data_IF_501553972582
#
_entry.id   IF_501553972582
#
_cell.length_a   1.000
_cell.length_b   1.000
_cell.length_c   1.000
_cell.angle_alpha   90.00
_cell.angle_beta   90.00
_cell.angle_gamma   90.00
#
_symmetry.space_group_name_H-M   'P 1'
#
loop_
_entity.id
_entity.type
_entity.pdbx_description
1 polymer ?
#
# COMPACT_ATOMS: atom_id res chain seq x y z
N UNK A 1 -4.86 22.78 -13.20
CA UNK A 1 -5.52 21.29 -13.49
C UNK A 1 -4.87 20.09 -13.76
N UNK A 2 -4.51 19.47 -13.23
CA UNK A 2 -3.78 18.01 -13.28
C UNK A 2 -3.37 16.85 -14.20
N UNK A 3 -2.05 16.71 -14.68
CA UNK A 3 -2.21 15.31 -15.44
C UNK A 3 -1.33 14.80 -15.07
N UNK A 4 -1.71 13.18 -15.85
CA UNK A 4 -0.89 12.30 -15.22
C UNK A 4 -0.45 11.09 -16.39
N UNK A 5 0.65 10.82 -16.36
CA UNK A 5 1.31 10.13 -17.62
C UNK A 5 1.91 8.91 -16.87
N UNK A 6 2.03 7.68 -17.64
CA UNK A 6 2.26 6.53 -17.00
C UNK A 6 3.12 5.91 -18.26
N UNK A 7 4.46 5.59 -17.76
CA UNK A 7 5.63 4.63 -18.92
C UNK A 7 6.01 3.08 -17.86
N UNK A 8 6.03 2.75 -18.55
CA UNK A 8 7.25 0.72 -18.02
C UNK A 8 7.87 0.48 -18.92
N UNK A 9 8.82 -0.67 -18.35
CA UNK A 9 9.67 -1.41 -19.05
C UNK A 9 9.96 -2.64 -18.15
N UNK A 10 10.10 -3.53 -19.70
CA UNK A 10 11.15 -4.65 -18.81
C UNK A 10 12.34 -4.79 -19.04
N UNK A 11 12.80 -4.03 -19.62
CA UNK A 11 14.56 -3.96 -20.14
C UNK A 11 15.31 -3.83 -18.76
N UNK A 12 15.88 -4.36 -18.33
CA UNK A 12 16.70 -4.78 -17.08
C UNK A 12 18.09 -5.12 -17.17
N UNK A 13 18.35 -5.60 -18.68
CA UNK A 13 20.02 -5.89 -18.58
C UNK A 13 20.62 -4.70 -19.59
N UNK A 14 19.75 -4.01 -20.25
CA UNK A 14 20.65 -2.39 -21.06
C UNK A 14 19.74 -1.13 -20.74
N UNK A 15 20.56 -1.02 -19.80
CA UNK A 15 20.36 0.37 -18.73
C UNK A 15 19.76 1.56 -19.57
N UNK A 16 20.47 1.70 -20.47
CA UNK A 16 20.74 3.34 -21.18
C UNK A 16 18.77 2.93 -22.43
N UNK A 17 19.01 1.32 -22.87
CA UNK A 17 17.48 0.81 -23.61
C UNK A 17 16.28 1.15 -23.16
N UNK A 18 16.55 0.88 -21.23
CA UNK A 18 15.46 1.01 -20.53
C UNK A 18 15.12 2.57 -19.84
N UNK A 19 16.15 3.33 -19.85
CA UNK A 19 15.96 4.66 -19.82
C UNK A 19 15.08 5.52 -20.97
N UNK A 20 15.69 4.58 -22.40
CA UNK A 20 14.96 5.68 -23.42
C UNK A 20 13.78 4.84 -23.52
N UNK A 21 13.09 3.61 -23.53
CA UNK A 21 12.00 3.58 -23.48
C UNK A 21 10.89 4.13 -22.44
N UNK A 22 10.98 4.04 -21.42
CA UNK A 22 10.89 5.36 -20.16
C UNK A 22 10.51 6.74 -21.03
N UNK A 23 11.54 7.30 -21.13
CA UNK A 23 11.71 9.00 -21.61
C UNK A 23 10.97 9.04 -22.60
N UNK A 24 10.90 8.07 -23.37
CA UNK A 24 10.04 8.15 -25.18
C UNK A 24 8.32 7.81 -24.44
N UNK A 25 7.88 7.12 -23.69
CA UNK A 25 6.89 7.59 -23.40
C UNK A 25 6.28 8.60 -22.63
N UNK A 26 7.43 9.17 -21.44
CA UNK A 26 7.29 10.05 -20.55
C UNK A 26 7.03 11.23 -21.59
N UNK A 27 7.90 12.08 -22.07
CA UNK A 27 7.97 12.65 -22.59
C UNK A 27 8.30 14.52 -22.10
N UNK A 28 9.31 14.23 -20.99
CA UNK A 28 9.23 15.46 -19.76
C UNK A 28 9.25 16.78 -20.75
N UNK A 29 9.63 17.07 -22.03
CA UNK A 29 10.15 18.48 -22.29
C UNK A 29 8.81 18.98 -23.19
N UNK A 30 7.72 17.81 -22.88
CA UNK A 30 6.59 18.08 -24.17
C UNK A 30 5.34 18.31 -22.71
N UNK A 31 5.24 17.05 -21.91
CA UNK A 31 4.70 16.91 -21.29
C UNK A 31 4.52 17.26 -19.40
N UNK A 32 5.53 17.37 -19.34
CA UNK A 32 5.27 18.20 -17.87
C UNK A 32 5.27 19.25 -17.69
N UNK A 33 4.25 19.72 -16.61
CA UNK A 33 4.12 20.89 -16.28
C UNK A 33 5.19 21.35 -14.85
N UNK A 34 4.84 22.60 -14.74
CA UNK A 34 5.59 23.48 -14.14
C UNK A 34 6.30 22.50 -12.53
N UNK A 35 5.04 22.03 -11.94
CA UNK A 35 5.43 21.03 -11.22
C UNK A 35 4.98 20.00 -10.82
N UNK A 36 6.12 18.72 -10.98
CA UNK A 36 6.06 17.60 -11.02
C UNK A 36 6.28 16.60 -9.93
N UNK A 37 5.82 15.44 -9.89
CA UNK A 37 6.69 14.10 -9.07
C UNK A 37 6.56 13.08 -9.62
N UNK A 38 7.22 12.24 -9.42
CA UNK A 38 7.24 10.70 -10.03
C UNK A 38 6.86 9.51 -8.79
N UNK A 39 5.91 8.98 -8.77
CA UNK A 39 5.60 7.62 -8.09
C UNK A 39 6.17 6.34 -8.95
N UNK A 40 6.80 6.01 -8.21
CA UNK A 40 7.64 4.55 -8.55
C UNK A 40 7.43 3.17 -7.94
N UNK A 41 6.66 1.90 -9.05
CA UNK A 41 7.19 0.97 -8.60
C UNK A 41 7.67 -0.67 -9.40
N UNK A 42 8.59 -1.28 -8.73
CA UNK A 42 9.09 -1.86 -10.04
C UNK A 42 9.24 -2.98 -8.65
N UNK A 43 9.99 -4.28 -9.71
CA UNK A 43 10.56 -5.39 -9.08
C UNK A 43 11.75 -4.88 -8.64
N UNK A 44 12.22 -5.79 -7.39
CA UNK A 44 13.43 -5.71 -6.80
C UNK A 44 14.61 -6.06 -7.59
N UNK A 45 14.56 -6.56 -8.90
CA UNK A 45 15.83 -6.61 -9.53
C UNK A 45 16.80 -5.34 -10.56
N UNK A 46 15.00 -4.15 -10.99
CA UNK A 46 15.60 -3.31 -11.26
C UNK A 46 16.19 -2.12 -10.76
N UNK A 47 16.17 -2.31 -9.16
CA UNK A 47 16.89 -1.14 -8.45
C UNK A 47 18.47 -1.99 -7.96
N UNK A 48 18.32 -3.08 -7.81
CA UNK A 48 19.82 -3.61 -7.73
C UNK A 48 20.77 -3.82 -9.34
N UNK A 49 20.12 -3.88 -10.56
CA UNK A 49 20.95 -3.58 -11.62
C UNK A 49 21.35 -2.06 -11.50
N UNK A 50 20.68 -1.27 -11.14
CA UNK A 50 20.72 0.67 -11.18
C UNK A 50 20.03 1.13 -12.05
N UNK A 51 18.82 0.01 -13.02
CA UNK A 51 17.85 0.95 -13.81
C UNK A 51 17.16 2.02 -13.19
N UNK A 52 16.67 1.70 -11.47
CA UNK A 52 15.95 3.22 -10.93
C UNK A 52 16.65 4.44 -11.19
N UNK A 53 18.09 4.36 -10.56
CA UNK A 53 19.00 5.25 -10.23
C UNK A 53 18.84 5.96 -11.73
N UNK A 54 19.57 5.26 -12.89
CA UNK A 54 19.43 6.33 -14.43
C UNK A 54 18.53 6.66 -14.78
N UNK A 55 17.43 5.87 -14.48
CA UNK A 55 15.97 6.50 -14.76
C UNK A 55 15.59 8.03 -14.04
N UNK A 56 16.08 7.73 -12.43
CA UNK A 56 16.18 8.94 -11.89
C UNK A 56 16.78 9.95 -12.32
N UNK A 57 17.78 9.77 -12.83
CA UNK A 57 19.06 10.72 -12.96
C UNK A 57 18.71 11.61 -14.36
N UNK A 58 17.83 10.45 -15.04
CA UNK A 58 17.18 11.41 -16.65
C UNK A 58 15.77 12.54 -16.17
N UNK A 59 14.94 11.92 -15.32
CA UNK A 59 14.06 12.87 -14.76
C UNK A 59 14.08 14.09 -14.24
N UNK A 60 13.72 14.99 -14.56
CA UNK A 60 13.30 16.44 -14.07
C UNK A 60 12.53 16.74 -12.31
N UNK A 61 12.50 15.62 -11.69
CA UNK A 61 11.66 15.95 -10.95
C UNK A 61 11.87 14.83 -9.73
N UNK A 62 11.45 15.07 -8.33
CA UNK A 62 11.86 14.23 -7.41
C UNK A 62 10.89 12.57 -8.07
N UNK A 63 11.35 11.51 -7.59
CA UNK A 63 11.17 9.94 -7.55
C UNK A 63 10.66 9.25 -6.11
N UNK A 64 9.76 8.92 -5.53
CA UNK A 64 9.44 8.09 -4.38
C UNK A 64 8.54 6.97 -5.45
N UNK A 65 8.50 5.90 -4.08
CA UNK A 65 7.98 4.89 -4.39
C UNK A 65 8.58 3.52 -3.88
N UNK A 66 8.29 2.08 -3.99
CA UNK A 66 8.27 1.15 -3.36
C UNK A 66 8.92 -0.20 -4.30
N UNK A 67 9.52 -0.76 -4.10
CA UNK A 67 9.41 -2.32 -4.85
C UNK A 67 7.95 -3.34 -4.41
N UNK A 68 7.58 -3.48 -5.49
CA UNK A 68 6.05 -4.28 -5.67
C UNK A 68 6.05 -4.83 -6.64
N UNK A 69 5.16 -6.13 -6.52
CA UNK A 69 5.01 -6.93 -7.22
C UNK A 69 3.37 -8.02 -7.69
N UNK A 70 3.26 -8.64 -8.30
CA UNK A 70 3.44 -8.08 -9.41
C UNK A 70 2.81 -6.64 -10.00
N UNK A 71 3.32 -5.89 -11.59
CA UNK A 71 2.75 -4.64 -11.59
C UNK A 71 2.04 -4.70 -12.73
N UNK A 72 0.73 -3.72 -12.87
CA UNK A 72 0.42 -3.32 -14.50
C UNK A 72 0.14 -1.68 -14.89
N UNK A 73 -0.16 -1.84 -15.83
CA UNK A 73 0.01 -0.12 -16.28
C UNK A 73 -1.39 -0.71 -17.36
N UNK A 74 -1.92 0.62 -18.05
CA UNK A 74 -2.53 0.04 -19.20
C UNK A 74 -2.32 -0.65 -20.13
N UNK A 75 -0.82 -0.52 -20.56
CA UNK A 75 -0.25 -1.18 -21.89
C UNK A 75 -0.02 -2.46 -21.52
N UNK A 76 0.42 -2.79 -20.27
CA UNK A 76 1.21 -3.82 -19.87
C UNK A 76 1.04 -4.52 -18.49
N UNK A 77 1.16 -5.91 -18.26
CA UNK A 77 1.44 -6.31 -17.20
C UNK A 77 2.81 -7.27 -16.85
N UNK A 78 3.36 -7.29 -15.71
CA UNK A 78 4.19 -8.80 -15.58
C UNK A 78 4.99 -8.84 -14.07
N UNK A 79 5.51 -9.76 -13.58
CA UNK A 79 6.31 -10.15 -12.50
C UNK A 79 7.16 -8.92 -11.85
N UNK A 80 8.12 -9.07 -13.24
CA UNK A 80 9.21 -8.34 -13.38
C UNK A 80 9.48 -7.27 -14.54
N UNK A 81 8.98 -6.10 -14.00
CA UNK A 81 8.71 -4.91 -14.41
C UNK A 81 9.08 -3.68 -13.71
N UNK A 82 9.47 -2.82 -14.62
CA UNK A 82 9.36 -1.47 -13.71
C UNK A 82 8.43 -0.47 -14.54
N UNK A 83 7.47 0.28 -13.52
CA UNK A 83 6.43 1.35 -14.07
C UNK A 83 6.57 2.52 -13.41
N UNK A 84 6.15 3.63 -13.82
CA UNK A 84 6.02 4.76 -13.07
C UNK A 84 5.29 5.84 -13.54
N UNK A 85 4.67 6.77 -12.42
CA UNK A 85 3.64 7.69 -12.94
C UNK A 85 4.03 9.02 -12.47
N UNK A 86 3.87 9.86 -13.32
CA UNK A 86 3.95 11.02 -13.57
C UNK A 86 2.87 12.07 -12.98
N UNK A 87 3.01 12.40 -12.01
CA UNK A 87 1.74 13.66 -11.28
C UNK A 87 2.21 14.79 -11.67
N UNK A 88 1.36 15.71 -12.28
CA UNK A 88 2.44 17.16 -12.79
C UNK A 88 1.30 18.14 -12.68
N UNK A 89 1.28 19.71 -12.44
CA UNK A 89 0.11 20.01 -12.77
C UNK A 89 1.02 21.63 -12.62
N UNK A 90 0.28 22.90 -13.06
CA UNK A 90 0.85 24.25 -12.57
C UNK A 90 0.11 24.81 -11.33
N UNK A 91 -0.81 24.17 -11.05
CA UNK A 91 -1.79 25.40 -9.60
C UNK A 91 -1.03 23.97 -8.53
N UNK A 92 -1.22 22.77 -8.73
CA UNK A 92 -0.84 21.49 -7.59
C UNK A 92 0.71 21.82 -7.47
N UNK A 93 0.93 21.51 -6.27
CA UNK A 93 2.40 21.65 -5.53
C UNK A 93 3.24 20.38 -5.18
N UNK A 94 3.90 20.04 -5.23
CA UNK A 94 4.46 18.59 -4.37
C UNK A 94 5.99 18.82 -3.39
N UNK A 95 5.84 18.28 -2.63
CA UNK A 95 7.37 18.37 -1.72
C UNK A 95 7.48 17.04 -1.08
N UNK A 96 8.52 15.86 -1.79
CA UNK A 96 9.24 15.05 -1.65
C UNK A 96 10.37 15.15 0.06
N UNK A 97 10.13 14.15 0.72
CA UNK A 97 10.69 14.09 1.92
C UNK A 97 10.81 12.99 2.22
N UNK A 98 12.40 12.17 2.78
CA UNK A 98 12.84 11.18 3.11
C UNK A 98 13.27 11.06 4.78
N UNK A 99 12.70 10.60 6.00
CA UNK A 99 13.15 10.29 6.84
C UNK A 99 14.11 9.82 7.32
N UNK A 100 15.23 9.89 8.64
CA UNK A 100 16.19 9.49 8.91
C UNK A 100 15.41 7.87 9.62
N UNK A 101 16.59 6.99 9.78
CA UNK A 101 16.13 5.74 9.94
C UNK A 101 14.80 5.75 10.94
N UNK A 102 14.09 4.92 10.64
CA UNK A 102 12.66 4.66 11.86
C UNK A 102 12.74 3.42 12.86
N UNK A 103 13.97 3.01 12.64
CA UNK A 103 14.20 1.43 13.67
C UNK A 103 14.04 1.78 15.01
N UNK A 104 14.47 3.02 15.54
CA UNK A 104 14.35 3.47 17.01
C UNK A 104 13.69 4.01 17.51
N UNK A 105 12.92 5.21 16.80
CA UNK A 105 11.88 5.77 17.13
C UNK A 105 11.27 6.45 15.96
N UNK A 106 10.44 5.80 15.67
CA UNK A 106 9.40 6.05 13.95
C UNK A 106 8.43 7.19 14.50
N UNK A 107 7.89 7.35 15.29
CA UNK A 107 7.06 8.57 15.70
C UNK A 107 7.91 9.32 16.13
N UNK A 108 9.01 10.50 16.41
CA UNK A 108 9.73 10.90 16.57
C UNK A 108 9.88 11.48 14.87
N UNK A 109 10.88 10.32 14.46
CA UNK A 109 11.60 11.04 12.85
C UNK A 109 10.66 11.10 11.62
N UNK A 110 9.22 10.75 12.11
CA UNK A 110 7.95 10.54 11.09
C UNK A 110 7.57 12.09 11.30
N UNK A 111 7.73 12.55 12.64
CA UNK A 111 6.72 13.79 13.33
C UNK A 111 7.94 15.01 12.84
N UNK A 112 8.87 14.69 13.00
CA UNK A 112 10.17 15.58 12.76
C UNK A 112 10.28 16.23 11.51
N UNK A 113 10.00 15.18 10.88
CA UNK A 113 10.22 15.18 9.08
C UNK A 113 8.89 15.77 8.43
N UNK A 114 7.92 15.32 8.79
CA UNK A 114 6.74 15.92 8.33
C UNK A 114 6.34 18.10 8.73
N UNK A 115 6.79 17.55 10.07
CA UNK A 115 6.89 19.44 10.24
C UNK A 115 7.60 20.31 9.80
N UNK A 116 8.91 19.76 8.97
CA UNK A 116 10.25 20.21 8.54
C UNK A 116 9.64 20.57 7.00
N UNK A 117 9.29 19.56 6.26
CA UNK A 117 8.86 19.88 5.15
C UNK A 117 7.46 20.99 4.99
N UNK A 118 6.29 20.07 5.74
CA UNK A 118 5.38 21.10 5.97
C UNK A 118 5.60 22.36 5.92
N UNK A 119 6.73 23.35 6.42
CA UNK A 119 7.08 24.38 6.85
C UNK A 119 7.87 25.15 5.84
N UNK A 120 8.21 24.21 4.47
CA UNK A 120 8.59 24.97 3.26
C UNK A 120 7.59 25.30 2.51
N UNK A 121 6.22 25.56 2.63
CA UNK A 121 5.02 26.00 2.58
C UNK A 121 3.83 26.66 3.32
N UNK A 122 3.51 27.96 3.65
CA UNK A 122 2.31 28.57 4.53
C UNK A 122 1.26 27.84 3.88
N UNK A 123 0.62 27.39 3.54
CA UNK A 123 -0.87 26.01 2.84
C UNK A 123 -0.48 25.08 3.75
N UNK A 124 -1.63 24.35 4.25
CA UNK A 124 -1.44 22.96 4.80
C UNK A 124 -1.74 21.70 3.69
N UNK A 125 -1.04 20.75 3.11
CA UNK A 125 -1.11 19.93 2.65
C UNK A 125 -2.49 19.72 2.28
N UNK A 126 -2.82 19.20 0.84
CA UNK A 126 -4.54 18.58 1.10
C UNK A 126 -4.16 17.06 0.60
N UNK A 127 -3.28 16.08 0.99
CA UNK A 127 -3.19 15.09 0.36
C UNK A 127 -1.71 14.74 1.14
N UNK A 128 -1.43 13.33 1.73
CA UNK A 128 0.01 12.88 1.55
C UNK A 128 0.00 11.65 1.02
N UNK A 129 1.07 11.64 0.22
CA UNK A 129 1.12 10.89 -0.18
C UNK A 129 2.46 9.57 0.55
N UNK A 130 2.57 8.42 1.04
CA UNK A 130 3.31 7.76 2.01
C UNK A 130 3.67 6.44 1.75
N UNK A 131 5.44 5.91 1.85
CA UNK A 131 6.03 5.06 1.47
C UNK A 131 7.00 4.15 2.47
N UNK A 132 6.62 3.09 2.30
CA UNK A 132 7.68 2.66 3.76
C UNK A 132 8.01 0.93 3.02
N UNK A 133 9.15 0.69 3.80
CA UNK A 133 9.59 -0.52 3.31
C UNK A 133 8.46 -1.31 4.40
N UNK A 134 8.81 -2.52 3.86
CA UNK A 134 8.20 -3.64 4.96
C UNK A 134 8.91 -3.95 6.48
N UNK A 135 8.45 -3.43 7.38
CA UNK A 135 9.49 -3.55 9.03
C UNK A 135 8.46 -4.65 9.85
N UNK A 136 9.30 -5.42 10.03
CA UNK A 136 8.88 -6.57 11.24
C UNK A 136 8.83 -6.18 12.61
N UNK A 137 9.35 -4.88 12.93
CA UNK A 137 9.30 -4.38 14.09
C UNK A 137 8.43 -3.09 14.40
N UNK A 138 7.99 -2.68 13.37
CA UNK A 138 7.15 -1.58 13.21
C UNK A 138 5.87 -1.77 11.89
N UNK A 139 4.78 -1.70 12.59
CA UNK A 139 3.55 -2.07 12.03
C UNK A 139 3.28 -0.37 10.79
N UNK A 140 2.46 -0.69 9.83
CA UNK A 140 1.92 0.03 8.92
C UNK A 140 0.66 1.45 9.88
N UNK A 141 0.52 0.75 10.62
CA UNK A 141 -0.52 1.45 11.63
C UNK A 141 0.09 2.19 12.60
N UNK A 142 1.41 2.28 12.89
CA UNK A 142 2.22 3.07 13.80
C UNK A 142 2.31 4.06 12.88
N UNK A 143 2.62 4.06 11.50
CA UNK A 143 2.91 5.06 10.88
C UNK A 143 1.83 6.03 10.84
N UNK A 144 0.49 5.43 10.14
CA UNK A 144 -0.57 5.88 10.12
C UNK A 144 -1.39 7.00 11.62
N UNK A 145 -0.39 6.11 12.36
CA UNK A 145 -1.55 6.98 13.81
C UNK A 145 -0.29 8.43 13.64
N UNK A 146 1.18 7.95 13.59
CA UNK A 146 1.78 9.27 13.88
C UNK A 146 1.25 10.55 12.59
N UNK A 147 1.26 9.99 11.56
CA UNK A 147 1.05 10.98 10.37
C UNK A 147 -0.14 11.49 10.65
N UNK A 148 -1.73 10.86 11.02
CA UNK A 148 -2.72 11.35 11.44
C UNK A 148 -2.78 12.92 12.74
N UNK A 149 -2.09 11.89 13.49
CA UNK A 149 -1.73 13.12 14.40
C UNK A 149 -1.22 14.57 14.19
N UNK A 150 -0.24 14.20 13.41
CA UNK A 150 0.96 15.38 13.24
C UNK A 150 0.25 16.43 11.71
N UNK A 151 -0.52 15.62 10.79
CA UNK A 151 -0.84 16.18 10.04
C UNK A 151 -2.63 17.06 10.35
N UNK A 152 -3.09 16.90 11.79
CA UNK A 152 -4.59 16.68 11.97
C UNK A 152 -5.55 16.30 10.35
N UNK A 153 -5.19 15.05 10.71
CA UNK A 153 -5.85 13.86 9.57
C UNK A 153 -5.80 14.81 7.98
N UNK A 154 -4.86 14.55 7.53
CA UNK A 154 -4.54 15.20 6.07
C UNK A 154 -5.54 13.63 5.42
N UNK A 155 -5.67 13.47 4.50
CA UNK A 155 -5.74 12.34 3.97
C UNK A 155 -4.44 11.56 3.51
N UNK A 156 -4.28 10.40 4.21
CA UNK A 156 -3.11 9.99 3.36
C UNK A 156 -3.59 8.79 2.45
N UNK A 157 -2.48 8.62 1.54
CA UNK A 157 -2.68 7.37 0.33
C UNK A 157 -0.94 6.91 -0.04
N UNK A 158 -1.02 5.23 -0.48
CA UNK A 158 0.31 5.07 -0.17
C UNK A 158 0.45 3.65 -0.10
N UNK A 159 1.52 3.17 0.71
CA UNK A 159 1.71 1.58 0.57
C UNK A 159 3.05 1.05 1.05
N UNK A 160 3.03 -0.09 1.70
CA UNK A 160 4.41 -0.89 2.21
C UNK A 160 4.58 -1.26 0.77
N UNK A 161 6.30 -1.12 0.77
CA UNK A 161 6.79 -2.05 -0.29
C UNK A 161 6.62 -3.86 -0.09
N UNK A 162 7.16 -4.94 -0.61
CA UNK A 162 7.05 -6.28 -0.85
C UNK A 162 7.73 -7.09 -2.10
N UNK A 163 8.41 -7.52 -1.59
CA UNK A 163 9.45 -8.50 -2.75
C UNK A 163 8.53 -9.50 -3.47
N UNK A 164 7.27 -9.95 -2.68
CA UNK A 164 6.62 -11.14 -3.12
C UNK A 164 7.13 -12.61 -2.41
N UNK A 165 7.79 -12.42 -1.75
CA UNK A 165 8.25 -13.23 -0.44
C UNK A 165 7.38 -13.21 1.01
N UNK A 166 7.52 -14.08 1.82
CA UNK A 166 7.31 -14.15 3.16
C UNK A 166 8.19 -13.63 4.14
N UNK A 167 9.59 -13.72 3.41
CA UNK A 167 10.70 -12.99 3.85
C UNK A 167 11.09 -11.49 4.04
N UNK A 168 10.33 -10.71 3.00
CA UNK A 168 10.39 -9.42 2.57
C UNK A 168 11.87 -8.70 2.70
N UNK A 169 12.95 -9.67 2.19
CA UNK A 169 14.19 -9.40 1.76
C UNK A 169 14.90 -8.26 0.87
N UNK A 170 13.69 -8.15 -0.12
CA UNK A 170 14.13 -7.27 -1.08
C UNK A 170 12.92 -6.12 -0.76
N UNK A 171 12.01 -5.48 -0.63
CA UNK A 171 11.28 -4.96 0.28
C UNK A 171 11.37 -3.45 0.42
N UNK A 172 12.16 -2.85 -0.58
CA UNK A 172 12.70 -2.06 -0.56
C UNK A 172 11.44 -0.20 -0.88
N UNK A 173 12.11 0.64 -0.39
CA UNK A 173 11.17 1.96 -0.33
C UNK A 173 12.41 2.70 -1.16
N UNK A 174 11.85 3.58 -2.06
CA UNK A 174 12.48 4.50 -3.02
C UNK A 174 11.98 5.73 -3.12
N UNK A 175 13.62 6.30 -3.09
CA UNK A 175 13.56 7.70 -3.16
C UNK A 175 14.98 8.28 -3.77
N UNK A 176 14.68 9.12 -4.76
CA UNK A 176 15.38 9.72 -5.80
C UNK A 176 16.27 9.09 -6.36
N UNK A 177 16.07 7.71 -6.83
CA UNK A 177 17.59 6.89 -7.31
C UNK A 177 17.66 6.05 -6.69
N UNK A 178 17.82 6.74 -5.27
CA UNK A 178 18.42 5.24 -3.58
C UNK A 178 17.48 4.68 -3.27
N UNK A 179 17.51 3.37 -2.62
CA UNK A 179 16.67 2.44 -1.66
C UNK A 179 17.22 2.24 -0.53
N UNK A 180 15.84 2.04 -0.02
CA UNK A 180 16.00 2.04 2.22
C UNK A 180 15.66 0.77 2.40
N UNK A 181 16.02 -0.01 3.15
CA UNK A 181 14.67 -0.37 4.39
C UNK A 181 14.53 -0.31 5.41
N UNK A 182 14.51 0.83 5.78
CA UNK A 182 15.20 1.68 7.25
C UNK A 182 14.18 3.28 7.58
N UNK A 183 13.95 3.36 6.24
CA UNK A 183 13.26 5.00 6.25
C UNK A 183 11.64 4.76 5.65
N UNK A 184 10.93 6.03 6.29
CA UNK A 184 9.43 6.38 5.51
C UNK A 184 9.98 7.35 4.36
N UNK A 185 9.04 7.31 2.90
CA UNK A 185 8.70 8.74 2.43
C UNK A 185 7.74 9.41 2.29
N UNK A 186 7.57 10.49 2.36
CA UNK A 186 6.39 11.05 1.99
C UNK A 186 6.48 11.88 1.10
N UNK A 187 5.77 12.36 0.06
CA UNK A 187 4.54 13.52 -0.71
C UNK A 187 3.88 14.16 0.00
N UNK A 188 4.04 15.01 0.16
CA UNK A 188 3.25 16.94 0.57
C UNK A 188 2.95 17.06 -0.84
N UNK A 189 1.33 16.52 -1.06
CA UNK A 189 0.77 17.65 -2.21
C UNK A 189 -0.29 18.47 -1.90
N UNK A 190 -0.17 19.53 -2.25
CA UNK A 190 -1.12 20.92 -2.42
C UNK A 190 -1.95 21.06 -3.24
N UNK A 191 -2.71 21.64 -3.06
CA UNK A 191 -4.03 22.18 -3.98
C UNK A 191 -4.80 20.68 -4.81
N UNK A 192 -4.74 19.36 -4.36
CA UNK A 192 -5.11 18.37 -4.76
C UNK A 192 -5.90 17.56 -4.15
N UNK A 193 -6.85 17.59 -4.83
CA UNK A 193 -8.16 16.85 -3.84
C UNK A 193 -8.55 15.37 -4.74
N UNK A 194 -7.52 14.32 -4.46
CA UNK A 194 -8.09 13.20 -5.34
C UNK A 194 -9.34 12.58 -4.35
N UNK A 195 -9.95 11.35 -5.18
CA UNK A 195 -10.87 10.28 -4.69
C UNK A 195 -10.65 8.44 -3.83
N UNK A 196 -11.22 8.56 -2.90
CA UNK A 196 -9.91 7.07 -3.01
C UNK A 196 -11.70 6.14 -2.55
N UNK A 197 -11.30 4.89 -3.13
CA UNK A 197 -11.54 3.44 -2.95
C UNK A 197 -11.10 2.34 -2.43
N UNK A 198 -12.03 1.59 -1.85
CA UNK A 198 -11.36 0.62 -1.03
C UNK A 198 -12.45 -1.04 -1.26
N UNK A 199 -11.56 -1.89 -1.83
CA UNK A 199 -12.28 -2.98 -1.69
C UNK A 199 -11.50 -3.64 -0.79
N UNK A 200 -12.46 -4.18 0.42
CA UNK A 200 -12.49 -4.95 1.23
C UNK A 200 -12.90 -6.17 1.15
N UNK A 201 -12.41 -6.98 2.12
CA UNK A 201 -13.31 -8.79 2.05
C UNK A 201 -14.88 -8.58 2.26
N UNK A 202 -15.73 -9.20 1.96
CA UNK A 202 -17.27 -9.20 2.26
C UNK A 202 -17.27 -10.00 3.96
N UNK A 203 -17.67 -9.08 4.96
CA UNK A 203 -17.58 -9.43 6.43
C UNK A 203 -18.40 -10.24 6.17
N UNK A 204 -19.77 -10.46 5.86
CA UNK A 204 -20.54 -11.88 5.32
C UNK A 204 -20.46 -12.81 5.48
N UNK A 205 -19.30 -13.49 5.05
CA UNK A 205 -18.61 -14.10 4.85
C UNK A 205 -17.75 -14.89 5.88
N UNK A 206 -17.76 -13.71 7.19
CA UNK A 206 -16.64 -14.06 7.98
C UNK A 206 -17.59 -15.19 9.04
N UNK A 207 -16.29 -16.26 9.60
CA UNK A 207 -16.66 -17.97 10.26
C UNK A 207 -16.42 -17.78 11.11
N UNK A 208 -17.31 -19.01 12.08
CA UNK A 208 -17.47 -19.05 13.67
C UNK A 208 -18.05 -17.73 14.51
N UNK A 209 -17.17 -18.15 15.72
CA UNK A 209 -17.74 -17.14 16.93
C UNK A 209 -17.22 -15.93 16.90
N UNK A 210 -17.46 -14.91 17.28
CA UNK A 210 -17.20 -13.51 17.54
C UNK A 210 -15.83 -13.87 18.85
N UNK A 211 -14.72 -13.78 18.87
CA UNK A 211 -13.63 -13.59 19.60
C UNK A 211 -13.10 -12.51 20.35
N UNK A 212 -12.89 -12.52 21.51
CA UNK A 212 -11.69 -10.83 22.03
C UNK A 212 -10.39 -11.21 21.75
N UNK A 213 -9.42 -10.28 21.91
CA UNK A 213 -8.34 -10.54 21.97
C UNK A 213 -8.01 -9.28 23.15
N UNK A 214 -7.68 -10.43 24.17
CA UNK A 214 -7.19 -10.47 25.56
C UNK A 214 -5.59 -9.63 26.08
N UNK A 215 -5.43 -10.64 24.98
CA UNK A 215 -3.64 -10.03 25.11
C UNK A 215 -2.77 -9.41 23.58
N UNK A 216 -2.30 -8.24 23.68
CA UNK A 216 -1.94 -8.28 22.25
C UNK A 216 -0.32 -6.70 22.61
N UNK A 217 0.49 -6.91 21.97
CA UNK A 217 1.64 -5.76 22.14
C UNK A 217 2.09 -5.31 20.81
N UNK A 218 0.68 -3.95 19.92
CA UNK A 218 0.95 -3.79 18.76
C UNK A 218 0.51 -4.67 17.88
N UNK A 219 0.86 -5.33 16.90
CA UNK A 219 0.36 -6.21 15.84
C UNK A 219 0.85 -7.72 16.03
N UNK A 220 1.79 -8.45 17.61
CA UNK A 220 1.69 -9.50 17.86
C UNK A 220 0.44 -9.87 19.00
N UNK A 221 -0.12 -11.05 18.74
CA UNK A 221 -1.64 -11.31 19.67
C UNK A 221 -1.00 -11.83 21.07
N UNK A 222 -1.07 -12.19 21.82
CA UNK A 222 -0.56 -13.55 22.90
C UNK A 222 -1.67 -14.12 22.98
N UNK A 223 -2.74 -13.40 23.72
CA UNK A 223 -3.93 -14.32 24.10
C UNK A 223 -5.39 -14.10 22.80
N UNK A 224 -5.87 -14.93 23.17
CA UNK A 224 -7.89 -14.70 22.61
C UNK A 224 -8.58 -15.34 23.45
N UNK A 225 -9.60 -14.62 24.09
CA UNK A 225 -10.88 -15.13 24.64
C UNK A 225 -10.13 -15.82 26.45
N UNK A 226 -8.97 -15.07 26.71
CA UNK A 226 -7.92 -15.29 27.67
C UNK A 226 -7.58 -17.18 27.82
N UNK A 227 -7.20 -17.36 26.12
CA UNK A 227 -6.15 -18.61 25.88
C UNK A 227 -5.12 -18.09 25.09
N UNK A 228 -4.03 -18.55 25.09
CA UNK A 228 -3.05 -19.08 24.02
C UNK A 228 -3.19 -19.01 22.68
N UNK A 229 -2.32 -18.07 21.93
CA UNK A 229 -2.93 -18.15 20.33
C UNK A 229 -3.23 -19.94 19.69
N UNK A 230 -1.95 -20.17 20.34
CA UNK A 230 -1.68 -21.78 20.31
C UNK A 230 -3.11 -22.68 20.16
N UNK A 231 -3.75 -22.45 21.78
CA UNK A 231 -4.72 -23.40 22.12
C UNK A 231 -6.08 -22.62 21.64
N UNK A 232 -6.21 -21.31 21.25
CA UNK A 232 -7.29 -21.08 20.46
C UNK A 232 -7.32 -21.62 19.02
N UNK A 233 -6.06 -21.72 18.06
CA UNK A 233 -6.05 -22.10 16.65
C UNK A 233 -6.26 -23.73 16.63
N UNK A 234 -5.80 -24.09 17.78
CA UNK A 234 -6.24 -25.56 17.98
C UNK A 234 -7.51 -25.99 18.67
N UNK A 235 -8.21 -25.22 19.63
CA UNK A 235 -9.58 -25.14 19.35
C UNK A 235 -10.31 -25.01 18.35
N UNK A 236 -9.65 -24.00 16.92
CA UNK A 236 -10.82 -24.21 15.42
C UNK A 236 -10.33 -25.37 14.45
N UNK A 237 -9.21 -26.19 15.20
CA UNK A 237 -8.89 -27.16 14.19
C UNK A 237 -7.72 -26.62 12.96
N UNK A 238 -6.93 -25.65 13.04
CA UNK A 238 -6.02 -24.71 12.49
C UNK A 238 -4.74 -25.46 12.66
N UNK A 239 -4.30 -25.85 13.45
CA UNK A 239 -3.06 -26.51 14.14
C UNK A 239 -2.00 -26.63 12.58
N UNK A 240 -2.63 -27.38 12.08
CA UNK A 240 -1.79 -27.50 10.97
C UNK A 240 -1.47 -26.44 9.84
N UNK A 241 -2.61 -25.35 9.81
CA UNK A 241 -2.52 -24.12 9.33
C UNK A 241 -1.55 -23.32 9.65
N UNK A 242 -1.72 -23.22 11.00
CA UNK A 242 -0.66 -21.92 11.81
C UNK A 242 1.08 -22.95 11.69
N UNK A 243 1.39 -24.08 10.98
CA UNK A 243 2.63 -24.62 10.58
C UNK A 243 3.13 -23.95 9.54
N UNK A 244 2.06 -23.98 8.79
CA UNK A 244 2.81 -23.29 7.89
C UNK A 244 1.98 -21.73 7.04
N UNK A 245 2.96 -20.66 6.93
CA UNK A 245 2.87 -19.32 7.05
C UNK A 245 1.49 -19.43 6.19
N UNK A 246 1.66 -19.29 4.74
CA UNK A 246 0.60 -19.77 3.52
C UNK A 246 -0.77 -20.28 3.96
N UNK A 247 -0.96 -21.36 4.84
CA UNK A 247 -2.21 -21.54 5.31
C UNK A 247 -2.71 -20.70 6.16
N UNK A 248 -1.85 -19.58 6.23
CA UNK A 248 -2.63 -18.69 8.13
C UNK A 248 -2.68 -17.42 7.02
N UNK A 249 -2.34 -16.62 5.95
CA UNK A 249 -2.72 -16.06 4.98
C UNK A 249 -4.13 -16.19 4.19
N UNK A 250 -4.42 -17.64 4.33
CA UNK A 250 -5.67 -17.88 3.57
C UNK A 250 -7.04 -17.21 4.83
N UNK A 251 -6.43 -17.34 5.88
CA UNK A 251 -7.35 -16.93 7.07
C UNK A 251 -7.33 -16.11 7.49
N UNK A 252 -7.25 -14.62 7.33
CA UNK A 252 -7.12 -13.22 7.67
C UNK A 252 -8.20 -13.52 8.73
N UNK A 253 -8.15 -12.20 10.06
CA UNK A 253 -9.04 -11.84 10.69
C UNK A 253 -9.99 -10.62 10.42
N UNK A 254 -11.50 -10.60 10.17
CA UNK A 254 -11.87 -9.66 10.12
C UNK A 254 -11.96 -8.62 11.93
N UNK A 255 -11.27 -7.48 11.91
CA UNK A 255 -10.95 -6.96 13.14
C UNK A 255 -12.18 -5.87 13.21
N UNK A 256 -12.85 -5.50 14.40
CA UNK A 256 -13.34 -4.32 14.66
C UNK A 256 -12.78 -4.39 16.11
N UNK A 257 -12.11 -2.57 15.72
CA UNK A 257 -11.52 -2.11 17.14
C UNK A 257 -12.71 -1.73 18.03
N UNK A 258 -13.84 -1.87 17.90
CA UNK A 258 -14.97 -1.12 18.82
C UNK A 258 -14.87 0.49 18.72
N UNK A 259 -14.12 1.44 18.18
CA UNK A 259 -14.12 2.66 17.73
C UNK A 259 -15.05 3.59 16.93
N UNK A 260 -15.83 2.44 15.60
CA UNK A 260 -16.80 3.26 14.89
C UNK A 260 -16.05 3.16 13.96
N UNK A 261 -14.67 2.93 13.51
CA UNK A 261 -14.73 2.54 12.09
C UNK A 261 -14.71 1.34 11.59
N UNK A 262 -14.89 1.47 10.04
CA UNK A 262 -15.45 0.25 9.63
C UNK A 262 -14.17 -1.05 9.49
N UNK A 263 -14.48 -2.35 10.00
CA UNK A 263 -13.50 -3.47 10.21
C UNK A 263 -12.66 -3.14 9.20
N UNK A 264 -11.74 -4.15 9.70
CA UNK A 264 -10.68 -4.15 8.78
C UNK A 264 -9.75 -5.87 9.00
N UNK A 265 -9.10 -6.07 7.53
CA UNK A 265 -8.73 -7.15 7.84
C UNK A 265 -7.10 -7.16 8.15
N UNK A 266 -6.67 -8.43 8.59
CA UNK A 266 -5.39 -8.14 9.27
C UNK A 266 -4.82 -10.06 8.88
N UNK A 267 -3.85 -9.70 8.49
CA UNK A 267 -3.08 -10.91 7.63
C UNK A 267 -2.37 -11.57 8.28
N UNK A 268 -2.14 -12.91 9.29
CA UNK A 268 -1.03 -13.24 9.62
C UNK A 268 0.06 -13.50 8.61
N UNK A 269 1.11 -13.05 9.39
CA UNK A 269 2.20 -13.29 9.21
C UNK A 269 3.31 -14.59 9.51
N UNK A 270 3.49 -14.89 10.87
CA UNK A 270 4.42 -16.01 11.50
C UNK A 270 3.84 -15.68 12.60
N UNK A 271 4.19 -17.27 13.57
CA UNK A 271 4.17 -17.16 14.81
C UNK A 271 5.84 -16.65 15.65
N UNK A 272 5.94 -16.13 16.37
CA UNK A 272 6.94 -15.84 16.72
C UNK A 272 7.68 -16.69 17.65
N UNK A 273 8.93 -17.26 18.54
CA UNK A 273 9.39 -18.01 19.17
C UNK A 273 9.00 -18.34 20.21
N UNK A 274 8.48 -17.29 20.93
CA UNK A 274 7.40 -17.59 21.76
C UNK A 274 5.73 -18.41 21.64
N UNK A 275 5.66 -18.64 20.54
CA UNK A 275 4.39 -18.85 20.10
C UNK A 275 3.02 -18.11 19.61
N UNK A 276 3.62 -16.74 20.14
CA UNK A 276 3.15 -15.42 20.03
C UNK A 276 2.68 -15.22 17.78
N UNK A 277 1.14 -14.83 17.84
CA UNK A 277 1.04 -15.04 16.63
C UNK A 277 1.51 -13.26 16.00
N UNK A 278 2.02 -13.04 14.94
CA UNK A 278 2.48 -11.86 14.64
C UNK A 278 1.10 -11.74 13.46
N UNK A 279 0.59 -10.53 13.12
CA UNK A 279 0.30 -9.87 11.93
C UNK A 279 0.90 -8.88 11.16
N UNK A 280 0.32 -8.39 10.11
CA UNK A 280 0.77 -7.50 9.42
C UNK A 280 0.18 -6.00 9.36
N UNK A 281 -0.97 -6.24 10.35
CA UNK A 281 -1.27 -4.63 11.53
C UNK A 281 -1.59 -4.96 12.63
N UNK A 282 -2.05 -3.90 13.83
CA UNK A 282 -2.00 -3.59 15.07
C UNK A 282 -3.21 -4.47 15.30
N UNK A 283 -3.71 -5.22 15.72
CA UNK A 283 -4.67 -5.64 17.00
C UNK A 283 -4.46 -5.19 18.03
N UNK A 284 -5.39 -4.59 18.39
CA UNK A 284 -5.35 -4.08 20.37
C UNK A 284 -6.15 -5.07 20.98
N UNK A 285 -5.52 -4.91 22.37
CA UNK A 285 -6.63 -5.45 23.12
C UNK A 285 -8.13 -4.97 23.34
N UNK A 286 -9.14 -5.88 23.40
CA UNK A 286 -10.51 -5.52 23.25
C UNK A 286 -10.87 -5.04 21.72
N UNK A 287 -9.89 -5.41 20.85
CA UNK A 287 -10.26 -5.52 19.73
C UNK A 287 -11.97 -6.96 19.26
N UNK A 288 -12.54 -7.00 18.69
CA UNK A 288 -13.54 -8.05 18.32
C UNK A 288 -12.60 -8.80 17.00
N UNK A 289 -12.16 -9.84 17.34
CA UNK A 289 -12.17 -10.89 15.88
C UNK A 289 -12.60 -11.85 15.31
N UNK A 290 -13.29 -12.12 13.81
CA UNK A 290 -13.66 -13.05 13.18
C UNK A 290 -12.59 -13.64 12.22
N UNK A 291 -12.89 -14.82 11.85
CA UNK A 291 -12.08 -15.44 10.97
C UNK A 291 -12.92 -15.38 9.57
N UNK A 292 -12.25 -14.67 8.76
CA UNK A 292 -12.87 -14.82 7.44
C UNK A 292 -11.58 -15.33 6.44
N UNK A 293 -12.16 -15.59 5.28
CA UNK A 293 -11.35 -16.31 3.90
C UNK A 293 -11.07 -15.29 2.90
N UNK A 294 -9.85 -15.55 2.58
CA UNK A 294 -9.32 -15.02 1.11
C UNK A 294 -9.66 -15.67 -0.20
N UNK A 295 -11.32 -15.95 -0.32
CA UNK A 295 -11.16 -16.16 -1.22
C UNK A 295 -11.05 -16.09 -2.62
N UNK A 296 -11.10 -16.45 -4.00
CA UNK A 296 -10.92 -16.23 -4.91
C UNK A 296 -12.14 -14.82 -5.59
N UNK A 297 -13.13 -15.67 -5.49
CA UNK A 297 -14.44 -15.33 -6.22
C UNK A 297 -14.64 -13.86 -4.78
N UNK A 298 -14.35 -13.58 -4.15
CA UNK A 298 -14.49 -12.90 -2.86
C UNK A 298 -13.40 -11.45 -3.67
N UNK A 299 -12.45 -11.77 -3.65
CA UNK A 299 -11.87 -11.06 -4.29
C UNK A 299 -12.17 -9.97 -5.67
N UNK A 300 -12.43 -10.70 -6.65
CA UNK A 300 -12.63 -10.81 -7.91
C UNK A 300 -14.44 -9.77 -7.72
N UNK A 301 -14.73 -10.22 -6.68
CA UNK A 301 -16.27 -9.54 -6.87
C UNK A 301 -16.14 -8.48 -5.86
N UNK A 302 -15.09 -8.20 -5.07
CA UNK A 302 -15.26 -6.78 -4.41
C UNK A 302 -14.91 -5.95 -5.22
N UNK A 303 -13.26 -6.24 -5.78
CA UNK A 303 -12.82 -5.20 -6.88
C UNK A 303 -13.80 -5.08 -7.88
N UNK A 304 -14.46 -5.74 -8.90
CA UNK A 304 -15.72 -5.50 -9.61
C UNK A 304 -16.29 -4.46 -9.20
N UNK A 305 -16.88 -4.38 -8.04
CA UNK A 305 -17.97 -3.51 -7.26
C UNK A 305 -17.25 -2.36 -7.30
N UNK A 306 -16.40 -2.34 -6.74
CA UNK A 306 -15.44 -0.92 -6.10
C UNK A 306 -14.85 -0.39 -7.85
N UNK A 307 -14.60 -0.97 -8.67
CA UNK A 307 -14.11 -0.37 -10.18
C UNK A 307 -15.69 0.13 -10.95
N UNK A 308 -16.80 -0.42 -10.68
CA UNK A 308 -17.93 0.04 -10.56
C UNK A 308 -18.72 1.36 -10.15
N UNK A 309 -18.10 1.77 -9.01
CA UNK A 309 -18.13 2.49 -8.25
C UNK A 309 -17.00 3.85 -9.06
N UNK A 310 -15.67 3.27 -8.93
CA UNK A 310 -14.98 4.34 -9.46
C UNK A 310 -15.57 5.11 -10.87
N UNK A 311 -15.75 3.83 -11.96
CA UNK A 311 -15.86 4.75 -12.81
C UNK A 311 -17.32 5.03 -12.75
N UNK A 312 -18.05 5.93 -11.92
CA UNK A 312 -18.97 7.04 -12.08
C UNK A 312 -18.07 8.50 -12.22
N UNK A 313 -16.88 8.52 -11.21
CA UNK A 313 -15.94 9.86 -10.95
C UNK A 313 -14.87 9.28 -12.02
N UNK A 314 -15.09 8.38 -13.01
CA UNK A 314 -13.15 8.66 -13.73
C UNK A 314 -13.72 9.36 -14.92
N UNK A 315 -14.93 9.36 -15.89
CA UNK A 315 -14.81 10.71 -16.56
C UNK A 315 -14.12 12.22 -16.77
N UNK A 316 -13.56 12.49 -15.76
CA UNK A 316 -13.02 13.84 -14.83
C UNK A 316 -12.25 13.66 -15.02
N UNK A 317 -11.11 12.71 -14.80
CA UNK A 317 -10.07 12.09 -13.68
C UNK A 317 -9.03 11.67 -14.88
N UNK A 318 -7.65 12.55 -14.00
CA UNK A 318 -6.58 12.38 -15.22
C UNK A 318 -5.63 10.98 -14.87
N UNK A 319 -6.34 10.16 -14.21
CA UNK A 319 -5.25 8.80 -13.69
C UNK A 319 -5.33 8.68 -12.81
N UNK A 320 -4.82 6.98 -12.08
CA UNK A 320 -5.37 6.20 -11.39
C UNK A 320 -4.10 5.59 -10.47
N UNK A 321 -3.85 5.68 -9.42
CA UNK A 321 -3.10 4.91 -8.58
C UNK A 321 -3.47 3.79 -7.77
N UNK A 322 -2.98 3.09 -7.95
CA UNK A 322 -4.14 1.19 -7.24
C UNK A 322 -2.65 0.58 -6.65
N UNK A 323 -3.23 0.14 -5.38
CA UNK A 323 -2.33 -0.52 -4.31
C UNK A 323 -3.28 -1.73 -3.90
N UNK A 324 -3.07 -2.98 -4.28
CA UNK A 324 -3.31 -4.09 -3.56
C UNK A 324 -3.03 -5.14 -3.09
N UNK A 325 -3.47 -5.80 -1.90
CA UNK A 325 -2.46 -5.94 -0.88
C UNK A 325 -1.99 -7.36 -1.66
N UNK A 326 -0.38 -7.96 -1.53
CA UNK A 326 -0.05 -9.21 -1.92
C UNK A 326 -0.65 -10.66 -1.70
N UNK A 327 -1.56 -10.60 -0.44
CA UNK A 327 -2.17 -11.25 0.20
C UNK A 327 -3.32 -12.05 -0.66
N UNK A 328 -4.12 -11.18 -1.77
CA UNK A 328 -4.74 -10.90 -2.62
C UNK A 328 -4.33 -11.67 -3.83
N UNK A 329 -3.07 -11.22 -4.24
CA UNK A 329 -2.52 -12.14 -5.36
C UNK A 329 -2.07 -12.92 -4.56
N UNK A 330 -1.85 -13.89 -3.65
CA UNK A 330 -1.76 -15.08 -3.30
C UNK A 330 -2.52 -15.96 -3.17
N UNK A 331 -3.84 -15.07 -2.82
CA UNK A 331 -5.09 -16.44 -2.63
C UNK A 331 -5.62 -16.41 -4.21
N UNK A 332 -5.36 -15.72 -5.41
CA UNK A 332 -5.83 -16.20 -6.51
C UNK A 332 -5.31 -17.19 -7.52
N UNK A 333 -4.01 -17.60 -6.69
CA UNK A 333 -3.24 -18.84 -6.72
C UNK A 333 -3.01 -19.03 -8.56
N UNK A 334 -3.77 -20.01 -8.98
CA UNK A 334 -3.06 -19.80 -10.56
C UNK A 334 -3.55 -18.86 -11.81
N UNK A 335 -4.92 -18.05 -11.29
CA UNK A 335 -5.29 -16.86 -11.70
C UNK A 335 -4.65 -15.11 -11.26
N UNK A 336 -3.58 -15.49 -11.03
CA UNK A 336 -2.69 -14.09 -10.34
C UNK A 336 -3.21 -12.73 -11.33
N UNK A 337 -3.27 -13.22 -12.15
CA UNK A 337 -3.74 -11.94 -13.42
C UNK A 337 -4.99 -11.24 -13.20
N UNK A 338 -5.92 -12.41 -12.66
CA UNK A 338 -7.31 -12.35 -13.39
C UNK A 338 -7.80 -10.75 -12.45
N UNK A 339 -7.17 -10.09 -11.53
CA UNK A 339 -7.56 -8.83 -10.32
C UNK A 339 -7.05 -7.92 -11.80
N UNK A 340 -5.78 -7.54 -12.02
CA UNK A 340 -5.29 -6.98 -13.04
C UNK A 340 -6.01 -6.83 -14.14
N UNK A 341 -6.03 -8.54 -14.73
CA UNK A 341 -7.18 -8.48 -15.79
C UNK A 341 -8.64 -7.22 -15.83
N UNK A 342 -9.19 -7.50 -15.06
CA UNK A 342 -10.31 -6.59 -14.30
C UNK A 342 -10.09 -5.33 -14.49
N UNK A 343 -8.97 -4.70 -13.83
CA UNK A 343 -8.72 -3.27 -13.92
C UNK A 343 -8.60 -3.04 -15.31
N UNK A 344 -7.44 -3.50 -16.18
CA UNK A 344 -7.12 -3.09 -17.32
C UNK A 344 -8.76 -3.18 -18.40
N UNK A 345 -9.88 -4.18 -18.22
CA UNK A 345 -11.10 -4.03 -18.78
C UNK A 345 -11.81 -2.64 -18.42
N UNK A 346 -11.65 -1.90 -16.96
CA UNK A 346 -12.33 -1.47 -16.66
C UNK A 346 -12.07 -0.36 -16.52
N UNK A 347 -11.04 -0.04 -16.30
CA UNK A 347 -10.06 1.43 -16.58
C UNK A 347 -9.61 2.02 -17.58
N UNK A 348 -10.12 3.31 -17.84
CA UNK A 348 -9.85 4.20 -19.40
C UNK A 348 -9.04 5.06 -19.05
N UNK A 349 -8.63 5.69 -17.84
CA UNK A 349 -7.78 7.01 -17.93
C UNK A 349 -5.78 5.98 -17.85
N UNK A 350 -4.92 6.60 -17.75
CA UNK A 350 -3.87 6.50 -17.45
C UNK A 350 -3.48 5.70 -15.70
N UNK A 351 -3.05 4.19 -15.57
CA UNK A 351 -3.33 3.67 -14.27
C UNK A 351 -1.89 3.16 -14.31
N UNK A 352 -1.39 3.15 -12.51
CA UNK A 352 -0.01 2.74 -12.48
C UNK A 352 -0.80 1.77 -10.99
N UNK A 353 -0.94 0.48 -11.17
CA UNK A 353 -1.05 -0.86 -10.21
C UNK A 353 -0.10 -1.74 -10.06
N UNK A 354 0.10 -1.86 -8.65
CA UNK A 354 1.04 -2.24 -7.65
C UNK A 354 0.75 -3.08 -6.65
N UNK A 355 0.92 -4.71 -7.08
CA UNK A 355 0.87 -5.37 -5.31
C UNK A 355 2.06 -4.58 -3.98
N UNK A 356 0.75 -4.97 -3.04
CA UNK A 356 2.14 -4.23 -1.77
C UNK A 356 1.98 -5.21 -0.65
N UNK A 357 2.65 -4.55 -0.13
CA UNK A 357 2.82 -5.37 1.21
C UNK A 357 1.81 -4.68 2.59
N UNK A 358 0.59 -4.27 2.14
CA UNK A 358 -0.09 -3.29 2.64
C UNK A 358 -0.33 -2.14 2.17
N UNK A 359 -1.79 -1.81 2.34
CA UNK A 359 -1.86 -0.36 1.89
C UNK A 359 -2.46 0.46 2.81
N UNK A 360 -2.18 2.05 2.32
CA UNK A 360 -2.38 3.16 3.27
C UNK A 360 -3.21 3.90 2.67
N UNK A 361 -4.92 3.67 2.87
CA UNK A 361 -5.73 4.70 2.42
C UNK A 361 -6.93 5.14 3.42
N UNK A 362 -7.24 6.61 3.29
CA UNK A 362 -8.44 7.13 4.16
C UNK A 362 -9.41 6.03 3.86
N UNK A 363 -10.67 5.71 5.24
CA UNK A 363 -11.82 5.42 5.17
C UNK A 363 -12.71 6.19 5.90
N UNK A 364 -13.59 5.96 5.12
CA UNK A 364 -15.30 6.91 5.98
C UNK A 364 -15.01 6.36 7.19
N UNK A 365 -15.62 7.62 7.82
CA UNK A 365 -16.23 7.10 9.18
C UNK A 365 -17.57 7.57 9.60
N UNK A 366 -18.42 7.04 10.05
CA UNK A 366 -20.09 7.23 10.37
C UNK A 366 -20.34 8.43 10.64
N UNK A 367 -19.48 9.26 11.33
CA UNK A 367 -19.89 10.59 11.53
C UNK A 367 -19.37 12.00 10.91
N UNK A 368 -18.63 11.94 9.86
CA UNK A 368 -18.10 13.02 9.40
C UNK A 368 -16.61 12.95 8.99
N UNK A 369 -15.59 12.41 9.24
CA UNK A 369 -14.28 12.29 9.50
C UNK A 369 -13.76 11.09 8.48
N UNK A 370 -12.85 11.29 7.28
CA UNK A 370 -12.04 10.40 6.81
C UNK A 370 -10.84 9.98 7.97
N UNK A 371 -10.75 8.99 7.84
CA UNK A 371 -9.53 8.42 9.22
C UNK A 371 -8.52 7.73 8.05
N UNK A 372 -7.27 8.19 7.96
CA UNK A 372 -6.49 7.65 7.74
C UNK A 372 -6.03 5.68 8.23
N UNK A 373 -5.99 4.91 7.39
CA UNK A 373 -5.94 3.97 8.12
C UNK A 373 -4.94 2.99 7.34
N UNK A 374 -4.16 2.20 7.97
CA UNK A 374 -3.07 0.80 7.16
C UNK A 374 -4.52 -0.02 7.40
N UNK A 375 -4.25 -0.73 6.03
CA UNK A 375 -4.95 -1.79 5.30
C UNK A 375 -4.23 -3.20 5.18
N UNK A 376 -4.57 -4.23 5.13
CA UNK A 376 -4.89 -5.41 4.69
C UNK A 376 -5.37 -6.29 3.78
N UNK A 377 -5.10 -6.87 2.50
CA UNK A 377 -6.00 -7.59 1.93
C UNK A 377 -6.81 -6.84 1.10
N UNK A 378 -6.77 -5.66 1.06
CA UNK A 378 -7.83 -4.90 0.49
C UNK A 378 -7.26 -4.45 -0.77
N UNK A 379 -7.84 -3.54 -1.79
CA UNK A 379 -7.52 -3.32 -3.15
C UNK A 379 -7.88 -2.06 -3.09
N UNK A 380 -6.95 -0.79 -2.97
CA UNK A 380 -7.18 0.73 -2.74
C UNK A 380 -7.35 1.55 -3.88
N UNK A 381 -7.46 2.84 -4.36
CA UNK A 381 -7.33 3.24 -5.31
C UNK A 381 -7.21 4.62 -4.89
N UNK A 382 -6.81 5.41 -5.75
CA UNK A 382 -6.73 6.88 -5.64
C UNK A 382 -6.56 7.67 -7.11
N UNK A 383 -7.94 8.07 -7.36
CA UNK A 383 -8.19 8.77 -8.32
C UNK A 383 -7.88 10.14 -8.43
N UNK A 384 -6.89 10.95 -9.60
CA UNK A 384 -6.57 12.22 -9.58
C UNK A 384 -7.85 13.11 -10.56
#
# INVERSE_FOLDING_TARGET
MVKTFVASTRELDEIDVAVKEIMTQLKPETNFLRNSIAIVSCHFEFVIAGVVKAIYDALPCDMVGTVSVPLATAEEYDMVMFSIMIITSDESDFVASLTLPVLEDSSRTIAETYAKTASKKLEKPSLILAYAPFIAQNSGDEYMRVISEVSDNIPCFGTLATDGTTGFANAYMIYNGEYYQDRFAMILAYDLNPKFYIANFSYEKAMGNVANVTKSEGHVIMEINGRSVDEFFTGLGLTKASETEFGMIMLPFAVDYNDGTPKVARVFVTLTPERYALYAGEIPEGSAIQITSNEKSDILETTKNTLDELAKDMQNASGLLIYSCVSRYMALGADIFKEIELVTENVKVPYLMAYAGGEICPTQVIEKTAANRFHNNTFTACLF
#
